data_IF_670121849998
#
_entry.id   IF_670121849998
#
_cell.length_a   1.000
_cell.length_b   1.000
_cell.length_c   1.000
_cell.angle_alpha   90.00
_cell.angle_beta   90.00
_cell.angle_gamma   90.00
#
_symmetry.space_group_name_H-M   'P 1'
#
loop_
_entity.id
_entity.type
_entity.pdbx_description
1 polymer ?
#
# COMPACT_ATOMS: atom_id res chain seq x y z
N UNK A 1 -65.13 26.68 -5.30
CA UNK A 1 -64.97 26.09 -4.31
C UNK A 1 -65.31 24.61 -3.97
N UNK A 2 -64.09 23.65 -3.80
CA UNK A 2 -62.50 24.01 -3.80
C UNK A 2 -61.55 23.27 -4.16
N UNK A 3 -60.43 23.72 -4.20
CA UNK A 3 -59.44 22.71 -5.07
C UNK A 3 -58.25 22.34 -4.00
N UNK A 4 -58.36 20.96 -3.65
CA UNK A 4 -57.01 20.66 -2.86
C UNK A 4 -56.23 19.59 -3.78
N UNK A 5 -54.87 20.76 -4.16
CA UNK A 5 -54.06 19.84 -4.68
C UNK A 5 -53.33 19.21 -3.46
N UNK A 6 -52.83 17.89 -3.54
CA UNK A 6 -51.90 16.71 -2.64
C UNK A 6 -50.73 16.56 -3.65
N UNK A 7 -49.71 17.03 -3.10
CA UNK A 7 -48.68 16.74 -3.92
C UNK A 7 -48.11 15.39 -4.15
N UNK A 8 -47.57 15.13 -5.16
CA UNK A 8 -46.55 13.75 -5.61
C UNK A 8 -45.09 13.95 -4.37
N UNK A 9 -45.03 12.92 -3.72
CA UNK A 9 -43.93 12.69 -3.14
C UNK A 9 -43.08 11.80 -3.84
N UNK A 10 -42.44 12.06 -5.01
CA UNK A 10 -41.39 11.30 -5.94
C UNK A 10 -40.13 10.84 -4.68
N UNK A 11 -40.18 9.54 -4.16
CA UNK A 11 -39.93 8.65 -3.44
C UNK A 11 -38.15 8.80 -4.30
N UNK A 12 -37.25 9.93 -3.93
CA UNK A 12 -36.15 9.79 -4.50
C UNK A 12 -35.34 8.55 -3.53
N UNK A 13 -35.53 7.90 -4.47
CA UNK A 13 -34.46 6.39 -3.97
C UNK A 13 -32.81 7.11 -4.25
N UNK A 14 -32.53 7.19 -2.95
CA UNK A 14 -30.61 7.55 -2.75
C UNK A 14 -30.41 6.20 -3.68
N UNK A 15 -29.84 6.25 -4.39
CA UNK A 15 -29.33 4.96 -4.82
C UNK A 15 -27.89 5.69 -4.41
N UNK A 16 -27.77 5.27 -3.35
CA UNK A 16 -26.36 4.92 -2.70
C UNK A 16 -25.36 3.99 -3.64
N UNK A 17 -24.59 5.34 -4.55
CA UNK A 17 -23.28 4.52 -5.05
C UNK A 17 -22.60 4.59 -4.14
N UNK A 18 -21.94 3.41 -4.16
CA UNK A 18 -20.75 2.84 -3.26
C UNK A 18 -19.57 4.54 -2.68
N UNK A 19 -19.35 5.04 -2.30
CA UNK A 19 -18.39 5.75 -2.04
C UNK A 19 -17.53 5.30 -2.26
N UNK A 20 -16.69 5.54 -3.87
CA UNK A 20 -15.44 5.30 -3.74
C UNK A 20 -14.33 6.03 -3.30
N UNK A 21 -13.47 5.79 -2.01
CA UNK A 21 -12.51 6.20 -1.62
C UNK A 21 -11.36 7.17 -2.81
N UNK A 22 -10.92 8.32 -2.63
CA UNK A 22 -10.27 8.89 -3.24
C UNK A 22 -9.22 9.09 -2.97
N UNK A 23 -7.89 9.53 -3.60
CA UNK A 23 -6.74 10.35 -2.68
C UNK A 23 -6.69 10.71 -1.46
N UNK A 24 -6.13 10.58 -0.40
CA UNK A 24 -5.85 10.89 0.59
C UNK A 24 -4.99 11.95 1.01
N UNK A 25 -4.67 13.15 1.56
CA UNK A 25 -3.50 13.72 1.35
C UNK A 25 -2.87 13.41 3.15
N UNK A 26 -1.37 12.94 3.05
CA UNK A 26 -0.97 13.33 4.42
C UNK A 26 0.27 14.55 4.25
N UNK A 27 0.05 15.06 5.37
CA UNK A 27 0.99 15.93 5.37
C UNK A 27 2.04 15.83 6.22
N UNK A 28 2.33 17.33 7.05
CA UNK A 28 3.61 17.33 7.88
C UNK A 28 3.14 17.77 8.93
N UNK A 29 1.55 18.25 9.29
CA UNK A 29 1.22 18.65 10.43
C UNK A 29 0.24 17.80 10.72
N UNK A 30 -0.32 17.66 12.03
CA UNK A 30 -2.00 16.70 12.51
C UNK A 30 -1.47 15.54 13.05
N UNK A 31 -1.91 14.99 12.71
CA UNK A 31 -1.80 13.24 12.71
C UNK A 31 -1.27 12.25 12.14
N UNK A 32 0.15 11.85 12.40
CA UNK A 32 1.28 10.97 11.34
C UNK A 32 0.63 9.90 10.30
N UNK A 33 -0.44 9.54 10.65
CA UNK A 33 -0.98 8.68 10.02
C UNK A 33 -2.38 8.88 9.56
N UNK A 34 -3.35 8.27 8.27
CA UNK A 34 -4.41 8.55 7.95
C UNK A 34 -4.64 7.05 8.34
N UNK A 35 -5.85 6.80 8.20
CA UNK A 35 -6.59 5.40 8.60
C UNK A 35 -7.26 5.09 6.63
N UNK A 36 -7.13 4.08 6.41
CA UNK A 36 -7.50 3.27 5.07
C UNK A 36 -8.54 2.26 5.59
N UNK A 37 -8.29 0.94 6.01
CA UNK A 37 -9.08 0.21 6.22
C UNK A 37 -8.50 -0.69 7.58
N UNK A 38 -8.46 -0.51 8.90
CA UNK A 38 -8.32 -0.84 9.71
C UNK A 38 -8.51 -2.13 9.67
N UNK A 39 -7.80 -3.26 10.61
CA UNK A 39 -8.30 -4.06 11.01
C UNK A 39 -9.56 -3.80 12.31
N UNK A 40 -10.51 -4.16 12.55
CA UNK A 40 -11.67 -4.34 13.30
C UNK A 40 -11.94 -5.51 14.07
N UNK A 41 -12.85 -5.83 15.14
CA UNK A 41 -12.30 -6.45 16.08
C UNK A 41 -11.06 -6.43 16.96
N UNK A 42 -11.50 -7.97 18.28
CA UNK A 42 -10.79 -8.38 19.20
C UNK A 42 -9.67 -9.63 18.33
N UNK A 43 -8.10 -9.80 18.87
CA UNK A 43 -7.58 -10.70 18.78
C UNK A 43 -7.98 -12.29 19.04
N UNK A 44 -8.68 -12.80 18.24
CA UNK A 44 -7.71 -13.47 16.92
C UNK A 44 -8.92 -13.32 15.47
N UNK A 45 -9.98 -12.83 16.25
CA UNK A 45 -11.05 -12.45 15.16
C UNK A 45 -10.85 -10.88 14.50
N UNK A 46 -10.04 -10.23 14.54
CA UNK A 46 -9.27 -9.19 13.18
C UNK A 46 -9.78 -9.29 12.40
N UNK A 47 -10.29 -8.39 11.95
CA UNK A 47 -11.13 -8.74 10.48
C UNK A 47 -10.72 -7.36 9.68
N UNK A 48 -10.35 -7.20 8.27
CA UNK A 48 -10.90 -5.73 7.50
C UNK A 48 -11.72 -6.08 6.98
N UNK A 49 -12.73 -4.88 6.56
CA UNK A 49 -14.02 -4.78 5.79
C UNK A 49 -13.31 -4.54 4.45
N UNK A 50 -14.17 -5.67 3.93
CA UNK A 50 -14.38 -5.07 2.24
C UNK A 50 -15.64 -3.81 1.58
N UNK A 51 -16.31 -3.21 3.10
CA UNK A 51 -17.02 -2.21 2.18
C UNK A 51 -16.12 -0.87 2.93
N UNK A 52 -15.67 -0.74 3.96
CA UNK A 52 -14.46 0.27 3.92
C UNK A 52 -13.11 0.86 3.18
N UNK A 53 -13.25 1.44 2.42
CA UNK A 53 -13.00 2.05 1.42
C UNK A 53 -11.90 2.71 1.78
N UNK A 54 -11.72 3.73 2.37
CA UNK A 54 -10.99 4.94 2.60
C UNK A 54 -9.48 4.54 1.97
N UNK A 55 -8.75 6.04 1.15
CA UNK A 55 -7.38 5.49 0.15
C UNK A 55 -8.15 4.41 -0.77
N UNK A 56 -8.69 3.43 -0.60
CA UNK A 56 -8.66 2.58 -2.11
C UNK A 56 -9.61 3.13 -3.70
N UNK A 57 -8.24 3.15 -4.41
CA UNK A 57 -8.47 3.70 -5.60
C UNK A 57 -8.72 1.99 -6.89
N UNK A 58 -9.67 2.07 -7.99
CA UNK A 58 -10.12 1.33 -8.63
C UNK A 58 -9.45 0.45 -9.52
N UNK A 59 -8.36 1.04 -9.90
CA UNK A 59 -7.68 0.84 -10.68
C UNK A 59 -6.01 1.27 -10.89
N UNK A 60 -5.20 1.19 -11.52
CA UNK A 60 -3.61 1.68 -12.42
C UNK A 60 -4.19 2.91 -12.82
N UNK A 61 -2.79 3.68 -12.22
CA UNK A 61 -3.10 5.07 -12.84
C UNK A 61 -2.87 4.86 -14.44
N UNK A 62 -3.37 5.51 -15.27
CA UNK A 62 -4.12 5.44 -16.37
C UNK A 62 -4.94 4.22 -17.45
N UNK A 63 -5.26 3.84 -16.25
CA UNK A 63 -6.37 2.98 -16.87
C UNK A 63 -7.74 3.82 -16.70
N UNK A 64 -8.84 3.38 -16.82
CA UNK A 64 -10.46 4.24 -17.05
C UNK A 64 -10.73 4.60 -15.41
N UNK A 65 -10.60 3.85 -14.49
CA UNK A 65 -10.51 4.31 -13.40
C UNK A 65 -9.35 5.57 -12.28
N UNK A 66 -8.28 5.33 -13.04
CA UNK A 66 -7.73 6.73 -12.91
C UNK A 66 -6.74 7.27 -14.24
N UNK A 67 -7.83 7.82 -15.10
CA UNK A 67 -7.19 8.51 -16.50
C UNK A 67 -5.86 9.45 -15.90
N UNK A 68 -5.35 10.05 -17.19
CA UNK A 68 -4.77 11.16 -17.02
C UNK A 68 -3.26 11.16 -16.54
N UNK A 69 -2.93 9.56 -16.76
CA UNK A 69 -1.47 9.40 -16.36
C UNK A 69 -0.90 8.40 -17.37
N UNK A 70 0.03 8.31 -18.09
CA UNK A 70 0.92 7.34 -18.04
C UNK A 70 1.90 7.20 -17.60
N UNK A 71 2.42 5.60 -17.99
CA UNK A 71 3.42 4.76 -16.98
C UNK A 71 4.76 5.11 -17.76
N UNK A 72 5.46 5.60 -16.95
CA UNK A 72 6.96 6.07 -17.58
C UNK A 72 8.20 5.40 -17.47
N UNK A 73 8.20 4.49 -15.86
CA UNK A 73 9.30 3.88 -16.03
C UNK A 73 8.56 2.14 -15.07
N UNK A 74 9.05 1.42 -15.35
CA UNK A 74 8.78 0.04 -14.20
C UNK A 74 10.27 -0.61 -14.39
N UNK A 75 10.13 -1.16 -12.85
CA UNK A 75 11.40 -2.04 -12.59
C UNK A 75 11.63 -3.26 -13.23
N UNK A 76 12.90 -3.71 -13.49
CA UNK A 76 13.41 -4.61 -14.37
C UNK A 76 14.07 -5.39 -13.78
N UNK A 77 14.28 -6.86 -14.11
CA UNK A 77 15.12 -7.57 -14.16
C UNK A 77 15.34 -8.52 -15.55
N UNK A 78 16.82 -7.95 -16.24
CA UNK A 78 16.85 -8.05 -17.67
C UNK A 78 15.24 -8.10 -18.05
N UNK A 79 14.71 -8.72 -19.22
CA UNK A 79 13.57 -8.49 -19.25
C UNK A 79 12.50 -8.76 -18.83
N UNK A 80 12.41 -9.30 -17.30
CA UNK A 80 11.23 -9.27 -16.33
C UNK A 80 11.13 -8.00 -15.76
N UNK A 81 9.68 -8.18 -15.67
CA UNK A 81 9.51 -6.79 -14.59
C UNK A 81 9.36 -7.34 -13.32
N UNK A 82 9.65 -6.17 -12.28
CA UNK A 82 10.28 -6.59 -10.88
C UNK A 82 11.54 -6.93 -10.71
N UNK A 83 11.81 -7.19 -9.56
CA UNK A 83 13.42 -7.10 -8.55
C UNK A 83 13.01 -8.08 -7.67
N UNK A 84 13.84 -9.01 -7.39
CA UNK A 84 14.14 -9.89 -6.47
C UNK A 84 14.09 -9.05 -5.14
N UNK A 85 13.04 -9.14 -4.11
CA UNK A 85 13.44 -9.02 -2.82
C UNK A 85 14.19 -9.91 -2.22
N UNK A 86 15.25 -10.26 -1.60
CA UNK A 86 16.56 -10.82 -1.52
C UNK A 86 16.96 -10.86 0.27
N UNK A 87 16.82 -11.72 0.94
CA UNK A 87 17.60 -11.97 2.28
C UNK A 87 18.38 -13.05 2.52
N UNK A 88 19.36 -12.95 3.16
CA UNK A 88 20.77 -14.08 3.27
C UNK A 88 20.97 -14.79 2.01
N UNK A 89 20.66 -14.06 0.90
CA UNK A 89 21.04 -14.87 -0.63
C UNK A 89 19.64 -15.46 -0.75
N UNK A 90 18.72 -15.89 -0.40
CA UNK A 90 17.62 -16.35 -0.63
C UNK A 90 16.36 -15.36 -0.99
N UNK A 91 15.57 -15.59 -2.12
CA UNK A 91 14.72 -14.81 -3.03
C UNK A 91 13.64 -15.14 -2.64
N UNK A 92 12.94 -14.16 -1.42
CA UNK A 92 12.17 -14.34 -0.86
C UNK A 92 10.65 -13.82 -1.19
N UNK A 93 10.50 -12.79 -2.24
CA UNK A 93 9.50 -12.09 -3.51
C UNK A 93 10.14 -11.59 -4.48
N UNK A 94 9.74 -10.93 -5.28
CA UNK A 94 9.43 -9.91 -6.01
C UNK A 94 9.28 -8.48 -6.09
N UNK A 95 9.63 -7.43 -5.79
CA UNK A 95 9.11 -5.87 -5.97
C UNK A 95 9.04 -5.12 -7.01
N UNK A 96 7.67 -5.26 -6.96
CA UNK A 96 7.37 -4.26 -8.42
C UNK A 96 7.06 -2.83 -8.04
N UNK A 97 8.41 -1.96 -9.32
CA UNK A 97 7.92 -0.31 -8.92
C UNK A 97 8.16 0.31 -9.99
N UNK A 98 6.52 0.95 -9.99
CA UNK A 98 6.56 1.86 -11.04
C UNK A 98 6.47 3.81 -10.69
N UNK A 99 7.09 4.23 -12.16
CA UNK A 99 6.51 5.42 -12.23
C UNK A 99 5.20 5.85 -13.71
N UNK A 100 4.11 6.92 -12.77
CA UNK A 100 3.20 7.35 -13.74
C UNK A 100 3.77 8.89 -13.12
N UNK A 101 3.69 9.46 -14.84
CA UNK A 101 3.67 10.99 -14.98
C UNK A 101 2.27 11.28 -15.42
N UNK A 102 2.04 12.18 -14.90
CA UNK A 102 0.32 12.84 -15.28
C UNK A 102 0.45 13.38 -16.96
N UNK A 103 -0.60 13.17 -17.58
CA UNK A 103 -0.19 13.46 -18.72
C UNK A 103 -1.19 12.66 -20.08
N UNK A 104 -1.15 13.06 -21.00
CA UNK A 104 -1.98 12.22 -22.36
C UNK A 104 -1.02 11.60 -23.30
N UNK A 105 -1.27 10.45 -24.01
CA UNK A 105 -0.73 9.81 -24.59
C UNK A 105 1.09 9.16 -24.16
N UNK A 106 1.91 10.08 -24.71
CA UNK A 106 3.05 8.91 -24.28
C UNK A 106 3.93 10.47 -23.77
N UNK A 107 3.18 12.29 -23.67
CA UNK A 107 3.81 13.05 -23.00
C UNK A 107 3.01 13.37 -21.88
N UNK A 108 4.37 13.36 -20.55
CA UNK A 108 4.27 13.80 -19.37
C UNK A 108 3.50 15.40 -19.47
N UNK A 109 2.50 16.00 -18.88
CA UNK A 109 2.41 17.58 -18.52
C UNK A 109 3.74 18.13 -17.69
N UNK A 110 2.99 19.83 -17.95
CA UNK A 110 4.23 20.46 -17.32
C UNK A 110 4.10 20.71 -15.94
N UNK A 111 2.99 19.57 -15.03
CA UNK A 111 2.63 20.16 -13.23
C UNK A 111 3.95 19.05 -13.03
N UNK A 112 4.38 18.39 -13.44
CA UNK A 112 5.19 17.41 -13.48
C UNK A 112 4.81 16.43 -11.98
N UNK A 113 3.60 16.53 -11.80
CA UNK A 113 2.78 15.16 -10.82
C UNK A 113 2.98 13.77 -11.30
N UNK A 114 4.22 13.03 -10.27
CA UNK A 114 3.58 11.86 -10.74
C UNK A 114 3.44 11.06 -9.60
N UNK A 115 2.96 9.62 -10.04
CA UNK A 115 2.87 8.57 -8.86
C UNK A 115 3.76 7.62 -8.93
N UNK A 116 4.56 7.64 -7.59
CA UNK A 116 5.33 6.65 -7.55
C UNK A 116 4.67 5.49 -6.83
N UNK A 117 4.91 4.18 -7.74
CA UNK A 117 3.87 3.38 -7.17
C UNK A 117 4.69 1.65 -6.64
N UNK A 118 4.66 1.16 -5.90
CA UNK A 118 4.90 -0.16 -5.01
C UNK A 118 4.19 -1.22 -5.02
N UNK A 119 4.41 -2.54 -5.32
CA UNK A 119 3.95 -3.51 -4.96
C UNK A 119 4.84 -4.73 -4.26
N UNK A 120 4.50 -5.81 -3.55
CA UNK A 120 5.32 -6.62 -3.23
C UNK A 120 4.67 -8.31 -3.77
N UNK A 121 5.18 -9.17 -4.21
CA UNK A 121 4.74 -10.64 -4.52
C UNK A 121 6.07 -11.41 -3.62
N UNK A 122 5.23 -12.26 -2.57
CA UNK A 122 6.19 -13.22 -1.86
C UNK A 122 6.38 -14.35 -3.01
N UNK A 123 7.33 -15.28 -2.58
CA UNK A 123 7.55 -16.64 -2.94
C UNK A 123 6.85 -17.70 -2.01
N UNK A 124 6.26 -18.89 -2.87
CA UNK A 124 5.88 -19.80 -2.02
C UNK A 124 6.23 -21.01 -2.07
N UNK A 125 7.95 -21.07 -2.38
CA UNK A 125 8.64 -22.27 -3.08
C UNK A 125 8.77 -22.78 -1.74
N UNK A 126 8.44 -24.36 -1.76
CA UNK A 126 8.47 -24.80 -0.33
C UNK A 126 9.96 -25.30 0.12
N UNK A 127 10.17 -25.23 1.18
CA UNK A 127 11.46 -25.42 1.86
C UNK A 127 10.83 -26.82 3.43
N UNK A 128 12.43 -27.72 3.41
CA UNK A 128 12.18 -28.73 3.95
C UNK A 128 11.41 -28.41 5.75
N UNK A 129 11.96 -27.20 6.15
CA UNK A 129 11.59 -26.44 7.04
C UNK A 129 10.25 -26.17 7.52
N UNK A 130 9.37 -25.76 6.15
CA UNK A 130 8.30 -25.03 6.07
C UNK A 130 7.49 -25.58 4.59
N UNK A 131 6.80 -26.52 4.68
CA UNK A 131 6.36 -26.75 3.32
C UNK A 131 5.51 -25.53 2.81
N UNK A 132 5.18 -24.32 2.79
CA UNK A 132 4.43 -23.23 2.36
C UNK A 132 5.45 -22.47 1.75
N UNK A 133 6.69 -22.42 2.07
CA UNK A 133 7.78 -21.29 1.98
C UNK A 133 9.18 -21.50 1.66
N UNK A 134 9.86 -20.49 1.29
CA UNK A 134 11.66 -20.90 1.31
C UNK A 134 11.80 -20.38 2.50
N UNK A 135 12.55 -21.41 3.22
CA UNK A 135 13.73 -20.94 4.34
C UNK A 135 14.61 -19.64 4.14
N UNK A 136 13.82 -18.46 4.70
CA UNK A 136 14.45 -17.12 4.48
C UNK A 136 15.56 -17.05 5.83
N UNK A 137 15.64 -17.87 6.63
CA UNK A 137 16.80 -17.36 7.73
C UNK A 137 17.01 -19.56 8.65
N UNK A 138 18.26 -18.75 8.50
CA UNK A 138 18.73 -20.79 9.23
C UNK A 138 17.61 -21.05 10.20
N UNK A 139 17.87 -19.54 10.99
CA UNK A 139 16.89 -19.75 12.22
C UNK A 139 15.44 -20.04 12.66
N UNK A 140 14.47 -20.01 11.71
CA UNK A 140 12.69 -19.87 11.92
C UNK A 140 12.52 -20.75 10.93
N UNK A 141 11.39 -20.97 11.03
CA UNK A 141 10.27 -22.14 10.68
C UNK A 141 9.45 -21.21 9.79
N UNK A 142 8.99 -19.86 10.50
CA UNK A 142 7.88 -19.28 9.68
C UNK A 142 8.28 -18.86 8.11
N UNK A 143 7.18 -18.29 7.35
CA UNK A 143 7.02 -17.12 6.20
C UNK A 143 8.17 -16.13 6.59
N UNK A 144 8.38 -16.01 5.46
CA UNK A 144 8.55 -14.26 5.34
C UNK A 144 7.49 -13.18 5.26
N UNK A 145 7.09 -12.20 5.77
CA UNK A 145 5.91 -11.14 5.71
C UNK A 145 6.47 -10.09 5.68
N UNK A 146 5.91 -9.15 4.73
CA UNK A 146 6.07 -7.31 4.94
C UNK A 146 4.75 -6.96 6.02
N UNK A 147 5.14 -6.34 6.84
CA UNK A 147 4.55 -5.36 7.73
C UNK A 147 4.09 -3.97 6.91
N UNK A 148 5.68 -3.60 7.28
CA UNK A 148 5.49 -2.49 6.78
C UNK A 148 6.39 -1.91 5.26
N UNK A 149 5.99 -1.15 4.54
CA UNK A 149 6.41 -0.80 3.17
C UNK A 149 6.72 0.71 3.76
N UNK A 150 7.94 1.32 3.62
CA UNK A 150 8.74 2.88 3.57
C UNK A 150 8.87 3.11 2.23
N UNK A 151 7.93 4.35 1.40
CA UNK A 151 8.73 4.51 0.37
C UNK A 151 9.30 6.01 0.46
N UNK A 152 10.55 6.37 0.00
CA UNK A 152 11.04 7.48 -0.09
C UNK A 152 9.96 8.33 -0.51
N UNK A 153 9.92 9.73 -0.41
CA UNK A 153 9.06 10.79 -0.68
C UNK A 153 9.61 11.92 -0.83
N UNK A 154 9.25 13.13 -1.76
CA UNK A 154 9.65 14.54 -1.93
C UNK A 154 9.58 15.12 -0.24
N UNK A 155 9.91 14.84 0.49
CA UNK A 155 10.14 16.33 1.92
C UNK A 155 9.36 16.65 2.19
N UNK A 156 8.90 18.03 2.52
CA UNK A 156 8.16 18.62 3.62
C UNK A 156 6.64 18.79 3.06
N UNK A 157 6.34 18.47 1.33
CA UNK A 157 5.41 18.79 0.53
C UNK A 157 4.25 17.38 1.28
N UNK A 158 2.83 18.27 1.05
CA UNK A 158 2.18 17.32 1.13
C UNK A 158 2.34 16.52 -0.01
N UNK A 159 1.58 14.81 0.14
CA UNK A 159 1.30 14.21 -0.77
C UNK A 159 0.15 13.37 -0.18
N UNK A 160 0.25 12.40 -1.66
CA UNK A 160 -1.22 11.95 -1.97
C UNK A 160 -0.97 10.52 -1.99
N UNK A 161 -1.83 9.86 -0.88
CA UNK A 161 -1.86 8.49 -0.84
C UNK A 161 -3.07 7.36 -1.47
N UNK A 162 -2.97 6.50 -1.93
CA UNK A 162 -3.87 5.75 -2.74
C UNK A 162 -3.57 3.97 -2.25
N UNK A 163 -4.23 3.03 -2.25
CA UNK A 163 -4.07 1.68 -3.19
C UNK A 163 -5.10 0.99 -3.99
N UNK A 164 -4.55 0.15 -4.58
CA UNK A 164 -5.42 -0.57 -5.71
C UNK A 164 -5.05 -2.37 -5.24
N UNK A 165 -6.24 -3.10 -4.91
CA UNK A 165 -6.12 -4.26 -4.30
C UNK A 165 -5.76 -5.42 -5.52
N UNK A 166 -6.02 -5.07 -7.02
CA UNK A 166 -6.32 -5.87 -8.06
C UNK A 166 -7.60 -6.64 -8.07
N UNK A 167 -8.08 -6.61 -8.79
CA UNK A 167 -9.38 -7.46 -9.40
C UNK A 167 -9.31 -9.02 -9.61
N UNK A 168 -8.33 -9.80 -9.64
CA UNK A 168 -8.22 -11.25 -9.91
C UNK A 168 -8.03 -12.22 -9.16
N UNK A 169 -8.47 -13.05 -8.24
CA UNK A 169 -8.08 -14.12 -7.46
C UNK A 169 -7.15 -14.78 -8.19
N UNK A 170 -6.11 -15.05 -7.56
CA UNK A 170 -5.25 -16.12 -7.84
C UNK A 170 -4.40 -15.98 -9.55
N UNK A 171 -4.33 -14.87 -10.02
CA UNK A 171 -3.68 -14.04 -10.99
C UNK A 171 -1.79 -14.08 -10.34
N UNK A 172 -1.20 -14.29 -11.35
CA UNK A 172 0.40 -13.63 -11.56
C UNK A 172 0.69 -12.52 -12.00
N UNK A 173 -0.47 -11.71 -12.70
CA UNK A 173 -0.05 -10.50 -13.53
C UNK A 173 -0.22 -9.55 -12.45
N UNK A 174 0.79 -8.97 -12.05
CA UNK A 174 1.23 -7.71 -11.35
C UNK A 174 0.23 -6.58 -11.07
N UNK A 175 -0.52 -6.89 -12.49
CA UNK A 175 -1.99 -5.50 -12.75
C UNK A 175 -2.97 -5.99 -12.07
N UNK A 176 -3.08 -7.23 -12.12
CA UNK A 176 -4.89 -7.22 -11.90
C UNK A 176 -4.94 -8.62 -10.85
N UNK A 177 -3.60 -8.95 -10.55
CA UNK A 177 -3.59 -9.78 -8.98
C UNK A 177 -4.38 -9.01 -8.01
N UNK A 178 -5.22 -10.39 -7.32
CA UNK A 178 -6.10 -9.45 -6.11
C UNK A 178 -5.10 -9.73 -4.69
N UNK A 179 -5.02 -8.96 -3.59
CA UNK A 179 -4.43 -9.10 -2.41
C UNK A 179 -5.47 -9.24 -1.81
N UNK A 180 -5.23 -9.95 -0.57
CA UNK A 180 -6.58 -10.20 -0.05
C UNK A 180 -6.53 -9.10 1.47
N UNK A 181 -5.65 -8.75 1.68
CA UNK A 181 -5.47 -7.77 2.60
C UNK A 181 -4.80 -6.49 2.49
N UNK A 182 -5.70 -5.92 3.33
CA UNK A 182 -5.76 -4.55 2.85
C UNK A 182 -4.95 -3.47 3.43
N UNK A 183 -4.29 -1.91 2.52
CA UNK A 183 -3.69 -1.47 3.22
C UNK A 183 -4.43 -0.53 4.86
N UNK A 184 -3.59 -1.07 6.04
CA UNK A 184 -4.78 -0.62 7.15
C UNK A 184 -4.48 1.18 7.96
N UNK A 185 -3.44 1.41 7.85
CA UNK A 185 -2.84 2.66 8.06
C UNK A 185 -1.50 3.40 6.84
N UNK A 186 -1.71 4.50 6.75
CA UNK A 186 -0.20 5.20 6.08
C UNK A 186 0.04 6.41 6.51
N UNK A 187 1.48 7.10 6.51
CA UNK A 187 1.63 8.35 6.51
C UNK A 187 3.39 8.54 6.53
N UNK A 188 3.50 9.90 6.95
CA UNK A 188 4.87 10.65 6.85
C UNK A 188 5.56 10.12 8.31
N UNK A 189 6.20 9.03 8.54
CA UNK A 189 6.49 8.43 9.43
C UNK A 189 7.76 7.47 9.32
N UNK A 190 8.73 6.84 10.02
CA UNK A 190 9.66 5.98 9.91
C UNK A 190 9.27 4.77 11.21
N UNK A 191 8.08 5.43 11.57
CA UNK A 191 7.98 3.92 13.14
C UNK A 191 6.66 3.01 12.10
N UNK A 192 6.92 1.98 12.14
CA UNK A 192 6.27 1.00 11.84
C UNK A 192 5.25 0.06 12.71
N UNK A 193 4.66 -0.78 12.54
CA UNK A 193 3.80 -2.08 13.48
C UNK A 193 4.15 -1.76 14.49
N UNK A 194 3.40 -1.72 15.73
CA UNK A 194 4.04 -1.55 17.13
C UNK A 194 4.81 -0.12 17.88
N UNK A 195 4.81 0.34 17.16
CA UNK A 195 5.91 1.42 17.27
C UNK A 195 5.03 2.96 17.61
N UNK A 196 3.99 3.03 16.22
CA UNK A 196 3.06 3.80 16.22
C UNK A 196 1.44 3.15 16.84
N UNK A 197 1.03 3.91 17.59
CA UNK A 197 -0.86 3.87 17.63
C UNK A 197 -1.10 4.08 16.78
N UNK A 198 -2.35 3.29 16.49
CA UNK A 198 -2.94 4.08 15.15
C UNK A 198 -4.47 4.87 15.68
N UNK A 199 -5.12 5.56 14.60
CA UNK A 199 -5.55 6.66 15.30
C UNK A 199 -7.00 5.69 15.57
N UNK A 200 -7.42 6.11 16.49
CA UNK A 200 -9.11 5.59 16.76
C UNK A 200 -8.70 4.77 18.04
N UNK A 201 -7.73 4.92 18.98
CA UNK A 201 -7.94 4.53 20.07
C UNK A 201 -7.71 5.25 21.26
N UNK A 202 -9.13 5.59 21.97
CA UNK A 202 -9.82 6.37 22.74
C UNK A 202 -8.92 7.26 23.72
N UNK A 203 -7.45 7.29 23.90
CA UNK A 203 -6.64 7.80 25.16
C UNK A 203 -5.68 9.14 23.86
N UNK A 204 -6.14 9.88 22.89
CA UNK A 204 -4.99 10.82 22.30
C UNK A 204 -5.61 11.91 21.70
N UNK A 205 -5.44 12.79 22.73
CA UNK A 205 -5.73 14.30 22.47
C UNK A 205 -3.82 14.98 21.87
N UNK A 206 -3.17 14.10 21.95
CA UNK A 206 -1.87 14.38 22.09
C UNK A 206 -1.04 14.08 20.71
N UNK A 207 -1.62 13.47 19.79
CA UNK A 207 -0.21 12.44 18.50
C UNK A 207 0.59 13.92 17.81
N UNK A 208 0.86 14.75 18.74
CA UNK A 208 2.05 15.74 18.12
C UNK A 208 3.20 15.42 19.00
N UNK A 209 3.43 14.07 19.48
CA UNK A 209 5.10 13.97 19.39
C UNK A 209 5.85 14.01 17.82
N UNK A 210 5.82 15.37 17.42
CA UNK A 210 6.60 15.50 16.00
C UNK A 210 8.07 14.68 15.98
N UNK A 211 8.61 14.04 17.03
CA UNK A 211 9.73 13.03 17.01
C UNK A 211 9.29 11.58 16.11
N UNK A 212 7.99 11.60 15.59
CA UNK A 212 7.79 10.32 15.23
C UNK A 212 7.79 10.58 13.45
N UNK A 213 7.69 11.94 13.24
CA UNK A 213 7.42 12.50 11.54
C UNK A 213 8.44 11.80 10.50
N UNK A 214 8.41 11.42 9.28
CA UNK A 214 9.32 11.69 8.57
C UNK A 214 8.78 12.45 7.51
N UNK A 215 9.33 13.81 7.07
CA UNK A 215 9.00 14.31 6.11
C UNK A 215 9.38 13.40 4.51
N UNK A 216 10.65 12.62 4.66
CA UNK A 216 10.84 12.04 3.75
C UNK A 216 10.86 10.97 2.90
N UNK A 217 9.75 10.14 4.20
CA UNK A 217 9.53 8.64 3.97
C UNK A 217 7.58 8.64 4.01
N UNK A 218 7.18 7.64 3.55
CA UNK A 218 5.61 7.27 3.78
C UNK A 218 5.72 5.99 4.06
N UNK A 219 5.29 5.70 5.30
CA UNK A 219 4.88 3.70 5.86
C UNK A 219 3.66 3.78 5.60
N UNK A 220 3.61 2.57 4.52
CA UNK A 220 2.02 1.83 4.10
C UNK A 220 1.92 0.63 4.96
N UNK A 221 1.00 0.56 6.05
CA UNK A 221 1.07 -0.87 6.72
C UNK A 221 -0.42 -2.01 6.03
N UNK A 222 0.85 -2.83 5.20
CA UNK A 222 0.11 -3.58 4.16
C UNK A 222 0.88 -5.18 4.77
N UNK A 223 0.06 -5.74 5.70
CA UNK A 223 0.12 -7.11 5.47
C UNK A 223 0.43 -8.33 4.26
N UNK A 224 1.59 -9.10 4.07
CA UNK A 224 2.26 -9.16 2.54
C UNK A 224 2.60 -10.52 3.18
N UNK A 225 2.18 -11.86 3.05
CA UNK A 225 2.64 -13.10 3.61
C UNK A 225 2.23 -14.15 2.29
N UNK A 226 2.64 -15.54 2.19
CA UNK A 226 2.21 -16.73 1.43
C UNK A 226 1.66 -17.17 2.18
N UNK A 227 1.83 -17.69 4.00
CA UNK A 227 1.33 -18.24 4.74
C UNK A 227 1.26 -17.67 6.30
N UNK A 228 0.04 -16.80 6.32
CA UNK A 228 -0.42 -16.65 7.69
C UNK A 228 -0.35 -17.53 8.44
N UNK A 229 -0.13 -18.40 9.86
CA UNK A 229 -0.23 -18.80 10.77
C UNK A 229 -1.92 -18.82 11.44
N UNK A 230 -1.78 -17.26 12.03
CA UNK A 230 -3.22 -16.98 12.47
C UNK A 230 -4.11 -17.03 11.16
N UNK A 231 -3.70 -17.45 9.98
CA UNK A 231 -5.23 -17.46 9.03
C UNK A 231 -6.15 -18.04 9.54
N UNK A 232 -7.56 -17.90 9.75
CA UNK A 232 -8.60 -18.45 9.57
C UNK A 232 -9.47 -17.95 8.44
N UNK A 233 -10.02 -18.76 7.89
CA UNK A 233 -10.54 -17.91 6.51
C UNK A 233 -11.89 -17.04 6.82
N UNK A 234 -12.62 -16.92 7.43
CA UNK A 234 -13.36 -15.90 8.04
C UNK A 234 -12.94 -14.32 8.21
N UNK A 235 -11.79 -14.69 9.15
CA UNK A 235 -10.97 -13.46 9.60
C UNK A 235 -9.78 -12.77 9.44
N UNK A 236 -9.13 -13.95 9.06
CA UNK A 236 -7.53 -13.49 8.78
C UNK A 236 -7.44 -14.32 7.14
N UNK A 237 -6.49 -13.78 6.42
CA UNK A 237 -6.22 -14.43 5.11
C UNK A 237 -4.61 -14.07 4.73
N UNK A 238 -3.88 -15.35 4.47
CA UNK A 238 -3.06 -15.02 4.01
C UNK A 238 -2.65 -14.47 2.49
N UNK A 239 -2.16 -13.26 2.48
CA UNK A 239 -1.88 -12.24 1.18
C UNK A 239 -0.70 -12.25 0.31
N UNK A 240 -0.62 -13.36 -0.76
CA UNK A 240 0.77 -13.25 -0.86
C UNK A 240 1.43 -12.12 -2.29
N UNK A 241 0.39 -11.52 -2.66
CA UNK A 241 0.24 -9.88 -3.16
C UNK A 241 0.08 -9.25 -2.26
N UNK A 242 0.61 -7.65 -2.11
CA UNK A 242 0.74 -6.77 -1.38
C UNK A 242 -0.41 -5.93 -2.36
N UNK A 243 -1.18 -4.57 -1.98
CA UNK A 243 -1.99 -3.85 -2.83
C UNK A 243 -0.92 -3.50 -4.22
N UNK A 244 -1.08 -2.81 -4.37
CA UNK A 244 -0.38 -1.61 -5.47
C UNK A 244 -0.74 -0.25 -4.02
N UNK A 245 0.33 0.19 -3.83
CA UNK A 245 0.48 1.34 -3.02
C UNK A 245 1.53 2.50 -3.77
N UNK A 246 0.22 3.62 -3.74
CA UNK A 246 0.26 4.84 -4.54
C UNK A 246 1.26 6.01 -3.55
N UNK A 247 2.05 6.62 -3.81
CA UNK A 247 2.41 8.00 -3.46
C UNK A 247 2.55 9.02 -4.60
N UNK A 248 1.34 10.00 -4.96
CA UNK A 248 1.22 11.08 -6.08
C UNK A 248 1.96 12.24 -5.45
N UNK A 249 2.38 12.96 -6.15
CA UNK A 249 3.54 14.27 -5.93
C UNK A 249 3.90 14.90 -7.04
N UNK A 250 3.99 16.15 -6.47
CA UNK A 250 4.72 17.13 -7.55
C UNK A 250 6.39 17.00 -7.43
N UNK A 251 6.96 16.64 -8.45
CA UNK A 251 8.24 16.54 -8.28
C UNK A 251 8.80 17.60 -9.30
N UNK A 252 9.73 18.55 -9.42
CA UNK A 252 10.12 19.89 -10.07
C UNK A 252 11.24 19.70 -10.96
N UNK A 253 12.25 18.95 -10.63
CA UNK A 253 13.26 18.51 -11.21
C UNK A 253 12.75 16.52 -11.75
N UNK A 254 11.73 16.64 -12.09
CA UNK A 254 10.96 15.03 -12.40
C UNK A 254 11.63 14.17 -11.57
N UNK A 255 11.24 12.47 -11.88
CA UNK A 255 11.86 11.49 -11.35
C UNK A 255 13.30 11.15 -11.76
N UNK A 256 14.03 10.63 -10.83
CA UNK A 256 15.01 9.91 -11.21
C UNK A 256 14.39 8.66 -12.18
N UNK A 257 15.77 8.67 -13.45
CA UNK A 257 15.20 7.64 -14.38
C UNK A 257 15.77 6.09 -13.76
N UNK A 258 17.25 6.53 -12.73
CA UNK A 258 17.72 5.11 -12.65
C UNK A 258 17.15 4.87 -10.53
N UNK A 259 16.81 3.75 -10.86
CA UNK A 259 16.16 3.46 -9.23
C UNK A 259 17.64 3.49 -8.28
N UNK A 260 17.31 4.63 -7.17
CA UNK A 260 18.43 5.00 -6.03
C UNK A 260 18.11 4.11 -5.09
N UNK A 261 19.69 3.40 -4.75
CA UNK A 261 19.32 2.54 -3.35
C UNK A 261 19.07 3.16 -2.10
N UNK A 262 18.50 2.11 -1.76
CA UNK A 262 17.52 2.17 -0.31
C UNK A 262 16.57 3.15 -0.04
N UNK A 263 15.81 3.27 -1.02
CA UNK A 263 14.60 4.11 -1.17
C UNK A 263 13.21 3.24 -0.98
N UNK A 264 13.26 2.24 -1.03
CA UNK A 264 12.01 1.20 -0.56
C UNK A 264 12.75 0.51 0.66
N UNK A 265 12.14 0.53 1.82
CA UNK A 265 12.25 -0.29 3.02
C UNK A 265 11.34 -1.35 3.17
N UNK A 266 11.52 -2.88 3.62
CA UNK A 266 9.97 -3.45 3.99
C UNK A 266 10.92 -3.75 5.34
N UNK A 267 9.82 -3.65 6.01
CA UNK A 267 9.58 -4.39 7.64
C UNK A 267 9.56 -5.70 7.52
N UNK A 268 10.01 -6.48 8.29
CA UNK A 268 9.45 -8.13 8.67
C UNK A 268 9.62 -8.01 10.27
N UNK A 269 8.56 -8.35 10.67
CA UNK A 269 8.32 -9.02 12.00
C UNK A 269 7.89 -7.70 12.74
N UNK A 270 7.18 -7.68 13.78
CA UNK A 270 5.92 -6.74 15.29
C UNK A 270 4.83 -8.20 15.36
N UNK A 271 4.52 -9.01 14.89
CA UNK A 271 3.74 -10.24 15.67
C UNK A 271 4.27 -11.23 15.19
N UNK A 272 3.74 -12.22 16.06
CA UNK A 272 4.07 -13.46 16.12
C UNK A 272 5.43 -13.95 16.33
N UNK A 273 6.33 -13.34 17.08
CA UNK A 273 7.60 -13.65 17.69
C UNK A 273 8.69 -13.85 16.62
N UNK A 274 8.68 -13.27 15.32
CA UNK A 274 9.40 -13.43 14.45
C UNK A 274 10.52 -12.47 14.40
N UNK A 275 11.60 -12.64 13.26
CA UNK A 275 13.17 -12.03 13.92
C UNK A 275 13.07 -10.84 13.09
N UNK A 276 12.73 -9.69 13.75
CA UNK A 276 12.88 -8.31 13.04
C UNK A 276 14.41 -8.08 11.69
N UNK A 277 13.13 -8.05 10.60
CA UNK A 277 14.42 -7.74 9.03
C UNK A 277 14.03 -6.33 8.97
N UNK A 278 15.16 -5.85 8.10
CA UNK A 278 14.65 -4.61 7.66
C UNK A 278 15.46 -4.60 6.45
N UNK A 279 15.14 -4.95 5.11
CA UNK A 279 15.52 -4.90 3.91
C UNK A 279 15.26 -3.74 3.14
N UNK A 280 16.41 -3.51 2.55
CA UNK A 280 16.39 -2.37 1.74
C UNK A 280 16.41 -2.66 0.18
N UNK A 281 15.55 -1.50 -0.79
CA UNK A 281 15.65 -2.28 -1.94
C UNK A 281 15.89 -1.17 -2.80
N UNK A 282 16.44 -1.05 -4.32
CA UNK A 282 16.49 0.49 -5.04
C UNK A 282 14.91 0.82 -5.29
N UNK A 283 14.49 2.12 -5.64
CA UNK A 283 13.20 2.50 -6.36
C UNK A 283 13.26 3.66 -7.34
N UNK A 284 12.52 4.05 -7.81
CA UNK A 284 12.61 5.04 -8.60
C UNK A 284 12.05 6.19 -7.50
N UNK A 285 12.38 7.17 -7.36
CA UNK A 285 12.07 8.29 -6.41
C UNK A 285 12.05 10.33 -7.58
N UNK A 286 11.05 10.58 -6.67
CA UNK A 286 11.29 12.21 -7.14
C UNK A 286 12.77 12.72 -7.14
N UNK A 287 13.04 13.47 -7.51
CA UNK A 287 14.39 14.24 -7.78
C UNK A 287 13.72 15.63 -7.03
N UNK A 288 14.60 16.22 -5.84
CA UNK A 288 14.53 17.40 -5.17
C UNK A 288 13.82 18.30 -5.93
#
# INVERSE_FOLDING_TARGET
>A
MTLRLVSAAALAAFAGLPAHADWVTVSNSGAPLATCNPKVGTPPLQHQSPTLTTCKLTGLPGSAAIPGYILKAKAMTGAVEGVPITVNSVNVGTLYDRVYCKGTGTTCDTSNTYIIASRAYMNGTPSPKNTHCPTWSGATTQCFEINNIFRAIRGTNPTDIGYFMGTTAGSTNPDVALAYKYLEYAGKTYKGLNQITPPGNANYTNLVATGDRNATQIMFQSDTNVFDPDANGTTSKSSQWSPWLYARQVCPGGFNPVRQVFKVKYWEGGEEGQINQNIQASAYVCNP
#
